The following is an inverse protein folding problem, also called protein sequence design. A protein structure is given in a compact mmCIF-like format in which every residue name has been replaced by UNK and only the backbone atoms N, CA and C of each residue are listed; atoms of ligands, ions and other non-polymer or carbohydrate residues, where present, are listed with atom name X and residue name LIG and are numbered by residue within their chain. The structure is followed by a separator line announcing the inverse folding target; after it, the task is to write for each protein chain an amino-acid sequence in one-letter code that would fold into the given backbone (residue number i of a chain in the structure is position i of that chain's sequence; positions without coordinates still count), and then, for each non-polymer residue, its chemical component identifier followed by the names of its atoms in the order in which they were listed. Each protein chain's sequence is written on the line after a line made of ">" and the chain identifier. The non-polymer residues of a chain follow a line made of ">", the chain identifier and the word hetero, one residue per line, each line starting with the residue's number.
data_IF_545335271949
#
_entry.id   IF_545335271949
#
_cell.length_a   1.000
_cell.length_b   1.000
_cell.length_c   1.000
_cell.angle_alpha   90.00
_cell.angle_beta   90.00
_cell.angle_gamma   90.00
#
_symmetry.space_group_name_H-M   'P 1'
#
loop_
_entity.id
_entity.type
_entity.pdbx_description
1 polymer ?
#
# COMPACT_ATOMS: atom_id res chain seq x y z
N UNK A 1 -16.68 15.26 5.15
CA UNK A 1 -15.34 15.20 4.91
C UNK A 1 -14.97 13.70 5.25
N UNK A 2 -15.34 13.02 5.52
CA UNK A 2 -15.19 11.43 6.07
C UNK A 2 -15.50 10.26 4.32
N UNK A 3 -17.09 10.66 4.76
CA UNK A 3 -17.57 10.21 3.23
C UNK A 3 -16.41 10.21 2.32
N UNK A 4 -16.30 11.42 1.70
CA UNK A 4 -15.69 11.91 0.76
C UNK A 4 -14.09 10.88 0.23
N UNK A 5 -13.36 10.76 1.84
CA UNK A 5 -12.26 10.18 1.71
C UNK A 5 -12.37 8.64 1.60
N UNK A 6 -13.33 7.87 2.15
CA UNK A 6 -13.88 6.63 2.07
C UNK A 6 -14.32 6.52 0.60
N UNK A 7 -14.66 7.06 -0.24
CA UNK A 7 -15.08 7.14 -1.80
C UNK A 7 -13.64 7.53 -2.25
N UNK A 8 -12.46 8.18 -1.97
CA UNK A 8 -11.40 8.21 -2.33
C UNK A 8 -10.42 7.18 -2.44
N UNK A 9 -10.73 6.45 -1.18
CA UNK A 9 -9.78 5.30 -1.06
C UNK A 9 -10.64 4.10 -1.31
N UNK A 10 -11.90 3.93 -0.93
CA UNK A 10 -12.51 2.65 -1.90
C UNK A 10 -12.51 2.29 -3.32
N UNK A 11 -13.19 3.85 -4.08
CA UNK A 11 -13.77 3.62 -5.04
C UNK A 11 -12.45 4.66 -6.46
N UNK A 12 -12.46 5.59 -6.02
CA UNK A 12 -11.10 6.71 -6.49
C UNK A 12 -10.01 5.69 -6.93
N UNK A 13 -9.26 5.47 -5.88
CA UNK A 13 -8.16 5.06 -6.47
C UNK A 13 -7.79 3.80 -6.91
N UNK A 14 -8.62 2.88 -6.46
CA UNK A 14 -8.84 1.64 -6.99
C UNK A 14 -9.08 1.88 -8.56
N UNK A 15 -9.80 2.48 -9.12
CA UNK A 15 -10.03 3.25 -10.24
C UNK A 15 -9.18 4.05 -11.05
N UNK A 16 -8.37 4.55 -10.37
CA UNK A 16 -7.46 5.33 -11.02
C UNK A 16 -6.47 4.70 -12.06
N UNK A 17 -6.57 4.69 -13.20
CA UNK A 17 -5.44 3.69 -14.22
C UNK A 17 -3.44 4.15 -14.07
N UNK A 18 -3.34 2.59 -13.48
CA UNK A 18 -2.21 2.86 -13.44
C UNK A 18 -1.58 2.69 -11.94
N UNK A 19 -2.43 2.49 -11.04
CA UNK A 19 -2.49 2.85 -9.57
C UNK A 19 -1.49 2.22 -8.91
N UNK A 20 -0.77 2.29 -8.19
CA UNK A 20 0.46 1.72 -7.99
C UNK A 20 0.86 1.48 -5.67
N UNK A 21 0.04 2.58 -5.87
CA UNK A 21 -0.45 3.54 -4.05
C UNK A 21 -0.01 4.73 -4.21
N UNK A 22 -0.32 5.44 -3.27
CA UNK A 22 0.35 7.27 -3.15
C UNK A 22 1.50 6.62 -2.25
N UNK A 23 2.18 7.89 -3.03
CA UNK A 23 3.86 8.38 -2.52
C UNK A 23 3.81 8.17 -0.58
N UNK A 24 4.05 7.88 0.18
CA UNK A 24 4.27 8.54 1.55
C UNK A 24 5.09 9.63 1.62
N UNK A 25 6.04 9.23 0.72
CA UNK A 25 6.67 10.89 1.03
C UNK A 25 6.26 12.27 0.77
N UNK A 26 4.83 12.28 0.53
CA UNK A 26 3.76 13.62 0.30
C UNK A 26 3.39 14.18 1.36
N UNK A 27 3.96 14.30 2.62
CA UNK A 27 3.39 14.91 4.09
C UNK A 27 4.52 16.05 4.10
N UNK A 28 4.34 17.06 4.57
CA UNK A 28 4.56 18.75 4.78
C UNK A 28 5.31 18.54 6.17
N UNK A 29 5.99 17.55 6.43
CA UNK A 29 6.65 17.27 8.14
C UNK A 29 5.79 18.22 9.20
N UNK A 30 4.53 17.95 9.12
CA UNK A 30 3.62 18.49 10.21
C UNK A 30 2.39 17.34 9.89
N UNK A 31 2.53 16.56 9.53
CA UNK A 31 1.35 15.35 9.75
C UNK A 31 0.13 16.08 8.48
N UNK A 32 0.36 16.72 7.82
CA UNK A 32 0.01 16.73 6.84
C UNK A 32 -0.32 16.07 5.25
N UNK A 33 -1.41 15.55 4.37
CA UNK A 33 -0.75 14.85 3.47
C UNK A 33 -1.55 15.34 2.10
N UNK A 34 -0.79 15.33 1.25
CA UNK A 34 -1.04 15.85 -0.04
C UNK A 34 -1.51 15.17 -1.27
N UNK A 35 -2.42 14.57 -1.94
CA UNK A 35 -2.46 13.57 -3.23
C UNK A 35 -3.01 14.37 -4.06
N UNK A 36 -2.08 14.13 -5.60
CA UNK A 36 -3.05 14.54 -6.71
C UNK A 36 -3.32 13.67 -7.51
N UNK A 37 -4.59 13.56 -7.77
CA UNK A 37 -5.94 12.69 -8.72
C UNK A 37 -5.75 13.32 -10.23
N UNK A 38 -4.90 12.54 -11.24
CA UNK A 38 -5.09 12.99 -12.95
C UNK A 38 -6.24 13.28 -13.18
N UNK A 39 -7.30 12.34 -13.29
CA UNK A 39 -8.34 12.15 -13.60
C UNK A 39 -9.73 12.45 -12.48
N UNK A 40 -10.57 12.89 -12.57
CA UNK A 40 -11.53 12.95 -11.63
C UNK A 40 -12.73 11.68 -12.42
N UNK A 41 -12.32 11.64 -14.03
CA UNK A 41 -13.59 10.56 -14.35
C UNK A 41 -13.23 9.31 -13.51
N UNK A 42 -12.48 9.05 -12.62
CA UNK A 42 -12.41 7.86 -11.50
C UNK A 42 -13.88 7.79 -10.11
N UNK A 43 -14.41 9.12 -10.30
CA UNK A 43 -15.73 8.93 -9.26
C UNK A 43 -16.86 8.47 -10.39
N UNK A 44 -17.62 7.50 -9.90
CA UNK A 44 -18.65 7.14 -10.76
C UNK A 44 -19.70 8.80 -10.86
N UNK A 45 -20.20 9.12 -10.05
CA UNK A 45 -20.53 10.72 -9.87
C UNK A 45 -20.58 11.56 -10.84
N UNK A 46 -19.23 11.47 -11.32
CA UNK A 46 -19.06 12.10 -12.98
C UNK A 46 -19.14 11.32 -14.00
N UNK A 47 -19.87 12.02 -14.86
CA UNK A 47 -20.28 11.87 -16.24
C UNK A 47 -19.39 11.90 -17.15
N UNK A 48 -18.38 11.10 -18.22
CA UNK A 48 -17.59 11.40 -18.74
C UNK A 48 -17.93 12.37 -20.16
N UNK A 49 -19.42 11.76 -20.78
CA UNK A 49 -19.78 12.76 -21.59
C UNK A 49 -20.51 14.33 -21.03
N UNK A 50 -20.44 14.29 -19.95
CA UNK A 50 -20.44 15.91 -19.42
C UNK A 50 -19.11 16.75 -19.46
N UNK A 51 -18.08 15.94 -19.69
CA UNK A 51 -16.86 16.35 -19.08
C UNK A 51 -15.96 16.08 -20.81
N UNK A 52 -15.81 17.55 -21.52
CA UNK A 52 -15.58 17.60 -22.65
C UNK A 52 -13.51 17.11 -22.33
N UNK A 53 -12.68 17.32 -21.27
CA UNK A 53 -11.85 17.55 -21.23
C UNK A 53 -11.41 16.77 -19.68
N UNK A 54 -10.27 15.79 -19.82
CA UNK A 54 -9.91 15.64 -18.23
C UNK A 54 -9.50 16.42 -17.66
N UNK A 55 -9.68 16.75 -16.21
CA UNK A 55 -9.28 17.52 -14.92
C UNK A 55 -8.93 16.92 -13.81
N UNK A 56 -7.47 17.20 -13.97
CA UNK A 56 -6.97 16.97 -12.54
C UNK A 56 -7.92 17.32 -11.16
N UNK A 57 -7.35 16.89 -9.71
CA UNK A 57 -7.86 17.49 -8.47
C UNK A 57 -6.40 17.14 -7.42
N UNK A 58 -6.31 17.87 -7.05
CA UNK A 58 -5.20 17.81 -5.74
C UNK A 58 -6.26 17.97 -4.39
N UNK A 59 -6.18 16.93 -3.73
CA UNK A 59 -6.46 16.52 -2.47
C UNK A 59 -5.67 17.18 -1.36
N UNK A 60 -5.66 17.71 -0.49
CA UNK A 60 -4.91 17.79 0.66
C UNK A 60 -6.17 17.51 1.99
N UNK A 61 -5.19 16.84 2.80
CA UNK A 61 -5.82 16.12 3.76
C UNK A 61 -4.97 16.53 5.19
N UNK A 62 -5.59 17.56 5.59
CA UNK A 62 -5.36 18.68 7.29
C UNK A 62 -5.47 17.34 8.27
N UNK A 63 -4.35 16.76 8.81
CA UNK A 63 -4.85 16.53 9.99
C UNK A 63 -4.08 17.46 11.59
N UNK A 64 -4.44 16.62 12.99
CA UNK A 64 -3.76 17.31 13.88
C UNK A 64 -2.26 16.46 14.40
N UNK A 65 -2.13 15.62 13.65
CA UNK A 65 -0.66 14.92 14.06
C UNK A 65 0.57 16.12 14.03
N UNK A 66 1.26 16.19 14.83
CA UNK A 66 2.91 16.65 15.23
C UNK A 66 3.64 16.16 13.79
N UNK A 67 3.56 15.31 13.59
CA UNK A 67 4.79 14.15 12.74
C UNK A 67 4.14 13.63 11.90
N UNK A 68 4.91 13.45 10.37
CA UNK A 68 4.36 12.66 9.31
C UNK A 68 4.07 11.40 9.84
N UNK A 69 4.62 11.07 10.55
CA UNK A 69 4.77 9.40 11.23
C UNK A 69 3.53 8.92 11.60
N UNK A 70 2.81 10.09 12.93
CA UNK A 70 1.57 9.74 13.48
C UNK A 70 0.41 10.05 12.14
N UNK A 71 0.62 10.88 11.30
CA UNK A 71 -0.43 11.36 9.97
C UNK A 71 -0.47 10.17 9.08
N UNK A 72 0.72 9.39 8.70
CA UNK A 72 1.04 8.25 8.06
C UNK A 72 0.46 6.65 9.04
N UNK A 73 0.57 6.95 9.71
CA UNK A 73 0.03 6.03 10.83
C UNK A 73 -1.63 6.05 10.72
N UNK A 74 -1.80 7.20 10.98
CA UNK A 74 -3.36 7.42 11.26
C UNK A 74 -3.96 6.80 9.60
N UNK A 75 -3.32 7.49 8.25
CA UNK A 75 -4.02 7.22 7.14
C UNK A 75 -4.20 5.74 6.58
N UNK A 76 -2.92 5.39 7.41
CA UNK A 76 -2.94 3.94 7.33
C UNK A 76 -4.20 3.24 7.66
N UNK A 77 -4.33 3.36 8.90
CA UNK A 77 -5.41 2.99 10.06
C UNK A 77 -6.59 3.18 9.02
N UNK A 78 -6.72 4.28 8.38
CA UNK A 78 -8.21 4.58 7.40
C UNK A 78 -8.19 3.94 6.32
N UNK A 79 -7.13 2.89 6.08
CA UNK A 79 -7.35 2.26 4.57
C UNK A 79 -6.39 2.87 3.51
N UNK A 80 -5.82 3.82 3.31
CA UNK A 80 -4.84 4.91 2.43
C UNK A 80 -4.39 3.38 2.07
N UNK A 81 -4.60 3.23 0.58
CA UNK A 81 -3.21 2.58 -0.05
C UNK A 81 -1.65 3.36 -0.37
N UNK A 82 -0.46 2.90 0.55
CA UNK A 82 0.92 3.59 0.58
C UNK A 82 1.36 2.56 -0.41
N UNK A 83 2.61 3.07 -1.25
CA UNK A 83 3.20 1.92 -2.14
C UNK A 83 4.63 1.46 -1.17
N UNK A 84 4.24 0.27 -1.41
CA UNK A 84 5.37 -1.05 -1.06
C UNK A 84 6.85 -0.32 -1.09
N UNK A 85 7.29 0.92 -0.37
CA UNK A 85 8.80 1.59 0.01
C UNK A 85 8.95 2.15 0.97
N UNK A 86 7.68 2.90 1.48
CA UNK A 86 7.76 4.27 2.57
C UNK A 86 7.15 3.17 3.16
N UNK A 87 7.53 3.25 4.69
CA UNK A 87 7.76 3.40 6.14
C UNK A 87 5.45 3.15 6.41
N UNK A 88 5.96 2.55 7.48
CA UNK A 88 4.93 2.02 8.84
C UNK A 88 2.81 2.04 8.44
N UNK A 89 2.59 1.09 7.78
CA UNK A 89 1.35 0.94 8.10
C UNK A 89 0.76 -0.89 8.50
N UNK A 90 -0.19 -1.01 9.16
CA UNK A 90 -0.49 -2.28 9.67
C UNK A 90 -1.00 -3.11 8.75
N UNK A 91 -1.50 -2.54 7.14
CA UNK A 91 -1.84 -2.90 6.15
C UNK A 91 -0.63 -4.06 5.55
N UNK A 92 0.40 -3.06 5.41
CA UNK A 92 2.08 -4.23 5.02
C UNK A 92 2.26 -5.22 6.30
N UNK A 93 2.16 -5.32 6.98
CA UNK A 93 2.32 -6.80 8.26
C UNK A 93 1.12 -7.68 8.07
N UNK A 94 -0.27 -7.61 7.27
CA UNK A 94 -0.79 -8.48 7.07
C UNK A 94 -0.48 -9.04 5.61
N UNK A 95 0.07 -8.72 4.86
CA UNK A 95 -0.05 -9.20 3.69
C UNK A 95 2.02 -9.84 3.61
N UNK A 96 2.70 -9.44 4.37
CA UNK A 96 3.95 -9.54 4.58
C UNK A 96 3.56 -11.24 5.26
N UNK A 97 3.14 -11.71 6.18
CA UNK A 97 2.37 -12.69 6.98
C UNK A 97 2.17 -13.93 5.89
N UNK A 98 1.47 -13.49 4.83
CA UNK A 98 1.06 -14.79 3.68
C UNK A 98 2.02 -15.22 2.96
N UNK A 99 3.15 -14.53 2.69
CA UNK A 99 4.39 -14.53 1.93
C UNK A 99 5.15 -15.76 2.39
N UNK A 100 5.64 -15.67 3.73
CA UNK A 100 6.12 -16.70 4.58
C UNK A 100 5.87 -18.22 5.17
N UNK A 101 4.74 -18.57 4.06
CA UNK A 101 4.39 -19.69 4.89
C UNK A 101 4.61 -21.29 4.00
N UNK A 102 5.18 -20.79 2.92
CA UNK A 102 5.62 -22.17 2.25
C UNK A 102 7.54 -22.53 1.56
N UNK A 103 8.39 -22.21 2.87
CA UNK A 103 9.55 -23.19 2.66
C UNK A 103 9.46 -24.15 2.85
N UNK A 104 9.17 -25.04 2.13
CA UNK A 104 8.97 -26.67 2.72
C UNK A 104 10.75 -27.03 3.05
N UNK A 105 10.71 -27.17 3.97
CA UNK A 105 11.71 -27.32 5.00
C UNK A 105 12.29 -28.77 4.81
N UNK A 106 13.32 -29.03 3.94
CA UNK A 106 13.55 -30.19 3.72
C UNK A 106 15.29 -30.79 4.70
N UNK A 107 14.36 -31.28 5.88
CA UNK A 107 15.23 -31.85 6.78
C UNK A 107 16.27 -32.52 6.34
N UNK A 108 17.79 -32.49 6.64
CA UNK A 108 18.60 -33.25 6.44
C UNK A 108 18.35 -35.02 6.66
N UNK A 109 18.73 -36.05 6.27
CA UNK A 109 18.91 -37.44 6.61
C UNK A 109 20.18 -37.82 6.87
N UNK A 110 20.62 -37.64 8.30
CA UNK A 110 21.99 -37.60 8.73
C UNK A 110 21.70 -39.12 9.52
N UNK A 111 22.92 -40.19 9.00
CA UNK A 111 23.12 -41.17 9.78
C UNK A 111 22.99 -42.63 9.42
N UNK A 112 24.00 -43.47 9.77
CA UNK A 112 24.11 -44.89 8.82
C UNK A 112 25.33 -45.46 8.78
N UNK A 113 25.78 -45.75 9.50
CA UNK A 113 26.93 -46.98 9.52
C UNK A 113 27.31 -47.53 8.79
N UNK A 114 28.92 -47.95 8.14
CA UNK A 114 29.15 -49.38 7.76
C UNK A 114 30.41 -49.57 6.81
N UNK A 115 31.70 -50.19 7.32
CA UNK A 115 32.92 -50.09 6.81
C UNK A 115 32.99 -51.23 6.52
N UNK A 116 34.53 -51.72 6.20
CA UNK A 116 35.19 -52.41 5.28
C UNK A 116 34.79 -52.65 3.61
N UNK A 117 35.90 -52.67 3.48
CA UNK A 117 36.76 -53.01 2.72
C UNK A 117 37.88 -53.63 1.62
N UNK A 118 38.82 -52.95 1.52
CA UNK A 118 40.11 -54.45 0.78
C UNK A 118 39.75 -54.21 -0.75
N UNK A 119 41.15 -53.95 -1.57
CA UNK A 119 42.20 -54.29 -2.67
C UNK A 119 41.43 -53.94 -3.81
N UNK A 120 42.02 -52.86 -5.05
CA UNK A 120 43.23 -53.19 -5.31
C UNK A 120 43.91 -52.12 -6.07
#
# INVERSE_FOLDING_TARGET
>A
MYSFLDRVINLGFPRTRDFQGVNPNSFDGHGNFSVGIRDQSVFPEISYDTIGKPRGMDICITTTANTDQEGQKLLSLMGMPFREGGGGGPAADMRKKKLKRHHFDKKGVKGGKGGKGGRR
#
